data_IF_047436206084
#
_entry.id   IF_047436206084
#
_cell.length_a   1.000
_cell.length_b   1.000
_cell.length_c   1.000
_cell.angle_alpha   90.00
_cell.angle_beta   90.00
_cell.angle_gamma   90.00
#
_symmetry.space_group_name_H-M   'P 1'
#
loop_
_entity.id
_entity.type
_entity.pdbx_description
1 polymer ?
#
# COMPACT_ATOMS: atom_id res chain seq x y z
N UNK A 1 -25.87 -17.93 -10.27
CA UNK A 1 -25.76 -16.31 -10.28
C UNK A 1 -26.32 -15.50 -11.57
N UNK A 2 -25.63 -15.81 -13.19
CA UNK A 2 -26.06 -15.01 -14.30
C UNK A 2 -26.91 -15.26 -14.69
N UNK A 3 -27.69 -16.23 -14.75
CA UNK A 3 -29.10 -16.74 -15.64
C UNK A 3 -30.46 -16.19 -14.11
N UNK A 4 -30.09 -16.48 -12.86
CA UNK A 4 -31.12 -16.37 -12.26
C UNK A 4 -31.27 -15.29 -11.66
N UNK A 5 -30.01 -14.06 -11.52
CA UNK A 5 -30.04 -13.02 -10.37
C UNK A 5 -30.05 -12.00 -11.26
N UNK A 6 -28.59 -11.80 -12.10
CA UNK A 6 -28.05 -10.93 -12.63
C UNK A 6 -27.16 -11.26 -13.99
N UNK A 7 -28.35 -11.43 -15.35
CA UNK A 7 -28.17 -11.38 -16.87
C UNK A 7 -26.61 -10.88 -16.79
N UNK A 8 -26.70 -9.71 -17.15
CA UNK A 8 -25.53 -9.19 -17.08
C UNK A 8 -24.50 -8.70 -16.34
N UNK A 9 -24.54 -9.94 -15.67
CA UNK A 9 -23.04 -10.28 -15.31
C UNK A 9 -21.94 -10.74 -16.04
N UNK A 10 -20.73 -10.64 -16.52
CA UNK A 10 -20.10 -10.94 -17.06
C UNK A 10 -18.79 -11.68 -16.48
N UNK A 11 -19.06 -13.18 -16.16
CA UNK A 11 -18.17 -14.17 -15.81
C UNK A 11 -17.27 -14.65 -16.24
N UNK A 12 -17.07 -14.34 -17.60
CA UNK A 12 -15.99 -14.66 -18.66
C UNK A 12 -14.93 -13.94 -18.10
N UNK A 13 -15.55 -12.50 -18.33
CA UNK A 13 -14.25 -11.54 -17.52
C UNK A 13 -13.62 -11.75 -16.80
N UNK A 14 -14.14 -11.65 -15.31
CA UNK A 14 -13.64 -12.28 -14.13
C UNK A 14 -12.75 -13.96 -14.34
N UNK A 15 -13.31 -14.37 -15.17
CA UNK A 15 -12.31 -16.23 -15.25
C UNK A 15 -11.54 -15.73 -15.66
N UNK A 16 -11.16 -14.86 -16.57
CA UNK A 16 -9.70 -14.48 -17.62
C UNK A 16 -9.24 -13.87 -16.58
N UNK A 17 -8.96 -13.04 -15.52
CA UNK A 17 -8.34 -12.09 -15.29
C UNK A 17 -7.23 -12.96 -14.36
N UNK A 18 -5.77 -12.49 -14.75
CA UNK A 18 -4.64 -13.18 -14.06
C UNK A 18 -4.60 -11.94 -12.78
N UNK A 19 -4.81 -12.62 -11.41
CA UNK A 19 -4.63 -11.90 -10.20
C UNK A 19 -2.99 -12.58 -9.62
N UNK A 20 -2.57 -11.32 -9.58
CA UNK A 20 -1.06 -11.28 -8.23
C UNK A 20 -1.24 -11.02 -6.94
N UNK A 21 -1.04 -12.05 -6.10
CA UNK A 21 -1.22 -12.03 -4.43
C UNK A 21 0.26 -11.38 -3.99
N UNK A 22 0.39 -10.44 -3.74
CA UNK A 22 1.39 -10.07 -2.79
C UNK A 22 1.03 -10.74 -1.55
N UNK A 23 1.63 -11.72 -0.88
CA UNK A 23 0.94 -12.42 0.50
C UNK A 23 0.53 -13.92 0.39
N UNK A 24 1.05 -14.65 0.96
CA UNK A 24 -0.08 -15.60 0.82
C UNK A 24 -0.36 -16.28 2.22
N UNK A 25 -0.06 -15.02 3.23
CA UNK A 25 -0.81 -15.52 4.89
C UNK A 25 -2.05 -15.59 5.00
N UNK A 26 -2.98 -14.90 5.45
CA UNK A 26 -3.88 -14.95 6.37
C UNK A 26 -5.26 -14.38 5.09
N UNK A 27 -5.07 -13.07 4.37
CA UNK A 27 -5.71 -12.60 3.68
C UNK A 27 -5.40 -13.29 2.48
N UNK A 28 -3.91 -13.25 1.72
CA UNK A 28 -3.68 -13.76 0.69
C UNK A 28 -4.52 -15.39 0.80
N UNK A 29 -4.62 -16.28 1.37
CA UNK A 29 -5.45 -17.79 1.57
C UNK A 29 -7.09 -17.32 1.27
N UNK A 30 -7.43 -16.37 2.44
CA UNK A 30 -8.92 -16.53 1.95
C UNK A 30 -8.93 -15.70 0.58
N UNK A 31 -8.19 -14.54 -0.25
CA UNK A 31 -8.67 -14.00 -1.15
C UNK A 31 -8.51 -15.03 -2.12
N UNK A 32 -7.56 -15.79 -2.25
CA UNK A 32 -7.00 -16.76 -2.97
C UNK A 32 -8.36 -17.79 -3.14
N UNK A 33 -8.61 -18.13 -2.04
CA UNK A 33 -9.67 -19.27 -1.85
C UNK A 33 -11.18 -18.31 -2.31
N UNK A 34 -11.27 -17.04 -2.38
CA UNK A 34 -12.57 -16.35 -2.65
C UNK A 34 -12.43 -16.22 -4.36
N UNK A 35 -11.48 -15.56 -4.73
CA UNK A 35 -10.85 -16.04 -6.48
C UNK A 35 -11.40 -16.97 -7.36
N UNK A 36 -10.98 -18.48 -6.48
CA UNK A 36 -10.73 -19.68 -6.73
C UNK A 36 -12.18 -19.81 -7.09
N UNK A 37 -13.46 -19.52 -6.06
CA UNK A 37 -14.46 -19.81 -6.16
C UNK A 37 -15.53 -19.08 -6.94
N UNK A 38 -14.76 -17.60 -7.53
CA UNK A 38 -15.46 -17.03 -8.40
C UNK A 38 -15.36 -17.36 -10.23
N UNK A 39 -14.27 -18.54 -10.08
CA UNK A 39 -13.77 -18.80 -11.50
C UNK A 39 -12.55 -18.16 -12.00
N UNK A 40 -11.86 -17.52 -11.29
CA UNK A 40 -10.74 -17.09 -11.16
C UNK A 40 -9.83 -18.56 -11.86
N UNK A 41 -9.06 -18.16 -12.93
CA UNK A 41 -8.39 -19.71 -13.55
C UNK A 41 -6.82 -19.27 -13.21
N UNK A 42 -6.28 -18.25 -12.94
CA UNK A 42 -4.94 -17.70 -13.23
C UNK A 42 -4.24 -16.77 -11.97
N UNK A 43 -3.66 -17.79 -10.70
CA UNK A 43 -3.36 -17.12 -9.56
C UNK A 43 -2.05 -17.13 -9.41
N UNK A 44 -1.73 -16.01 -8.82
CA UNK A 44 -0.13 -16.36 -8.46
C UNK A 44 0.33 -15.45 -7.26
N UNK A 45 0.82 -16.28 -6.43
CA UNK A 45 1.04 -15.98 -4.79
C UNK A 45 2.76 -15.54 -4.88
N UNK A 46 2.98 -14.42 -3.80
CA UNK A 46 4.42 -14.03 -3.81
C UNK A 46 4.72 -13.98 -2.15
N UNK A 47 5.28 -14.52 -1.32
CA UNK A 47 5.14 -14.75 -0.49
C UNK A 47 7.04 -14.82 0.26
N UNK A 48 7.84 -14.33 0.50
CA UNK A 48 9.08 -15.05 1.22
C UNK A 48 9.64 -16.04 2.37
N UNK A 49 8.05 -16.21 3.18
CA UNK A 49 7.64 -16.94 4.41
C UNK A 49 7.95 -17.98 4.05
N UNK A 50 8.12 -18.99 5.64
CA UNK A 50 7.83 -20.66 5.47
C UNK A 50 6.56 -20.83 6.06
N UNK A 51 6.02 -21.88 5.99
CA UNK A 51 4.72 -22.13 6.96
C UNK A 51 5.09 -22.21 8.28
N UNK A 52 4.60 -21.59 9.32
CA UNK A 52 4.91 -22.04 10.72
C UNK A 52 3.77 -22.72 11.68
N UNK A 53 3.50 -23.40 12.52
CA UNK A 53 2.87 -24.23 13.26
C UNK A 53 1.78 -23.76 13.88
N UNK A 54 1.52 -22.15 13.94
CA UNK A 54 0.84 -21.13 14.41
C UNK A 54 -0.42 -20.92 12.88
N UNK A 55 0.33 -20.74 11.97
CA UNK A 55 -0.46 -20.59 10.13
C UNK A 55 -1.83 -21.17 10.20
N UNK A 56 -1.70 -22.83 9.75
CA UNK A 56 -3.07 -23.71 9.60
C UNK A 56 -3.85 -22.84 10.08
N UNK A 57 -4.85 -22.73 11.29
CA UNK A 57 -5.37 -22.16 12.08
C UNK A 57 -5.86 -20.97 11.18
N UNK A 58 -5.25 -19.94 10.68
CA UNK A 58 -5.79 -18.65 10.40
C UNK A 58 -5.52 -18.75 8.73
N UNK A 59 -5.16 -19.93 8.22
CA UNK A 59 -4.47 -19.75 6.75
C UNK A 59 -4.66 -20.96 6.08
N UNK A 60 -6.13 -20.53 5.02
CA UNK A 60 -7.12 -22.26 4.99
C UNK A 60 -6.03 -22.74 3.95
N UNK A 61 -5.02 -22.45 3.01
CA UNK A 61 -4.40 -22.50 2.19
C UNK A 61 -3.36 -23.85 2.56
N UNK A 62 -2.53 -23.87 4.71
CA UNK A 62 -2.07 -24.76 4.64
C UNK A 62 -2.27 -25.76 5.72
N UNK A 63 -1.48 -26.69 5.79
CA UNK A 63 -2.15 -28.27 6.51
C UNK A 63 -0.63 -28.36 7.72
N UNK A 64 -0.80 -29.19 9.33
CA UNK A 64 -0.13 -29.37 9.45
C UNK A 64 0.67 -29.17 8.90
N UNK A 65 1.10 -30.99 8.21
CA UNK A 65 2.27 -31.35 7.31
C UNK A 65 2.85 -30.45 6.74
N UNK A 66 2.53 -29.23 6.58
CA UNK A 66 3.42 -28.08 5.76
C UNK A 66 4.23 -27.40 6.88
N UNK A 67 4.31 -27.50 7.87
CA UNK A 67 5.25 -27.21 8.75
C UNK A 67 6.04 -27.48 9.64
N UNK A 68 6.29 -29.15 9.28
CA UNK A 68 7.60 -30.12 9.74
C UNK A 68 8.47 -29.74 8.91
N UNK A 69 9.61 -29.90 9.23
CA UNK A 69 10.87 -29.92 9.21
C UNK A 69 11.22 -28.79 8.67
N UNK A 70 11.05 -27.66 9.51
CA UNK A 70 11.36 -25.82 9.62
C UNK A 70 10.25 -25.38 8.25
N UNK A 71 9.52 -25.93 8.17
CA UNK A 71 8.05 -25.64 7.27
C UNK A 71 8.41 -25.30 6.00
N UNK A 72 7.38 -25.69 4.74
CA UNK A 72 7.21 -25.59 3.36
C UNK A 72 7.17 -23.67 2.84
N UNK A 73 7.96 -23.64 1.80
CA UNK A 73 7.89 -22.23 1.52
C UNK A 73 6.38 -21.90 1.07
N UNK A 74 5.82 -20.35 2.17
CA UNK A 74 4.52 -20.45 1.80
C UNK A 74 4.02 -20.42 0.40
N UNK A 75 4.47 -19.53 -0.66
CA UNK A 75 3.79 -18.88 -2.13
C UNK A 75 3.55 -20.36 -2.36
N UNK A 76 4.61 -21.06 -2.82
CA UNK A 76 4.67 -22.44 -3.51
C UNK A 76 3.43 -23.34 -3.26
N UNK A 77 3.85 -23.51 -1.52
CA UNK A 77 2.82 -24.58 -0.95
C UNK A 77 1.14 -23.67 -1.30
N UNK A 78 1.10 -22.49 -1.28
CA UNK A 78 -0.66 -21.86 -1.39
C UNK A 78 -0.94 -22.44 -3.25
N UNK A 79 0.01 -22.25 -3.88
CA UNK A 79 -0.61 -22.79 -5.33
C UNK A 79 -0.41 -23.95 -5.52
N UNK A 80 0.48 -25.06 -4.43
CA UNK A 80 -0.12 -26.32 -4.66
C UNK A 80 -1.43 -27.06 -4.27
N UNK A 81 -1.46 -26.24 -2.75
CA UNK A 81 -3.23 -27.10 -2.09
C UNK A 81 -4.07 -26.08 -2.97
N UNK A 82 -3.87 -24.67 -3.45
CA UNK A 82 -4.73 -24.51 -3.98
C UNK A 82 -4.89 -25.23 -5.60
N UNK A 83 -3.96 -26.06 -6.01
CA UNK A 83 -4.18 -27.38 -7.73
C UNK A 83 -4.83 -28.48 -6.85
N UNK A 84 -4.62 -28.73 -5.40
CA UNK A 84 -5.49 -29.76 -4.88
C UNK A 84 -7.06 -29.29 -4.73
N UNK A 85 -7.44 -28.55 -4.67
CA UNK A 85 -8.65 -28.14 -4.44
C UNK A 85 -9.41 -28.20 -5.79
N UNK A 86 -8.74 -27.27 -6.85
CA UNK A 86 -9.40 -27.36 -8.22
C UNK A 86 -8.46 -27.91 -9.28
N UNK A 87 -8.07 -28.83 -9.78
CA UNK A 87 -6.87 -29.19 -10.51
C UNK A 87 -6.52 -28.43 -11.90
N UNK A 88 -7.31 -27.52 -12.29
CA UNK A 88 -7.39 -27.31 -13.87
C UNK A 88 -7.35 -25.30 -13.30
N UNK A 89 -6.87 -25.08 -12.31
CA UNK A 89 -6.45 -23.43 -12.07
C UNK A 89 -4.94 -23.41 -12.23
N UNK A 90 -4.11 -22.30 -13.09
CA UNK A 90 -3.45 -22.11 -13.46
C UNK A 90 -2.54 -21.65 -11.83
N UNK A 91 -2.05 -22.15 -11.01
CA UNK A 91 -1.80 -21.49 -9.65
C UNK A 91 -0.21 -21.48 -9.39
N UNK A 92 0.71 -20.34 -9.58
CA UNK A 92 1.92 -20.49 -9.31
C UNK A 92 2.57 -19.46 -7.94
N UNK A 93 4.04 -20.46 -7.83
CA UNK A 93 4.36 -19.99 -6.38
C UNK A 93 5.35 -19.39 -6.38
N UNK A 94 5.78 -17.85 -6.09
CA UNK A 94 7.29 -17.59 -6.15
C UNK A 94 7.75 -17.25 -4.90
N UNK A 95 8.71 -17.97 -4.04
CA UNK A 95 9.99 -17.40 -2.94
C UNK A 95 10.56 -15.90 -3.04
N UNK A 96 9.86 -14.94 -3.02
CA UNK A 96 10.73 -13.55 -3.45
C UNK A 96 10.52 -12.70 -2.36
N UNK A 97 11.58 -11.92 -2.16
CA UNK A 97 11.32 -10.53 -1.04
C UNK A 97 10.97 -9.46 -1.63
N UNK A 98 10.28 -8.76 -1.10
CA UNK A 98 9.83 -7.27 -1.80
C UNK A 98 10.71 -6.52 -1.13
N UNK A 99 11.39 -5.55 -1.55
CA UNK A 99 12.00 -4.66 -0.61
C UNK A 99 10.84 -3.42 -0.13
N UNK A 100 11.92 -3.52 1.41
CA UNK A 100 11.17 -2.92 1.88
C UNK A 100 11.80 -1.10 1.76
N UNK A 101 10.85 -0.11 1.50
CA UNK A 101 11.03 1.07 1.58
C UNK A 101 11.72 1.72 3.13
N UNK A 102 12.88 2.42 2.84
CA UNK A 102 13.36 2.73 4.44
C UNK A 102 14.86 1.72 4.97
N UNK A 103 14.86 0.64 4.14
CA UNK A 103 15.66 -0.52 4.69
C UNK A 103 17.05 -0.42 3.66
N UNK A 104 18.30 -0.39 4.32
CA UNK A 104 19.30 -0.94 3.42
C UNK A 104 19.54 -2.12 2.00
N UNK A 105 19.56 -1.65 2.03
CA UNK A 105 20.22 -3.03 0.91
C UNK A 105 21.45 -3.88 1.44
N UNK A 106 21.15 -5.27 1.56
CA UNK A 106 21.88 -5.70 2.08
C UNK A 106 22.67 -6.63 1.28
N UNK A 107 21.65 -6.93 0.00
CA UNK A 107 22.19 -8.47 -0.92
C UNK A 107 21.89 -7.19 -2.52
N UNK A 108 23.13 -6.35 -2.88
CA UNK A 108 22.26 -5.93 -4.58
C UNK A 108 22.03 -6.97 -5.04
N UNK A 109 22.61 -7.79 -5.36
CA UNK A 109 22.66 -8.70 -7.01
C UNK A 109 20.64 -9.89 -6.10
N UNK A 110 21.25 -10.22 -5.21
CA UNK A 110 19.24 -10.92 -4.89
C UNK A 110 18.32 -9.77 -4.66
N UNK A 111 18.60 -8.44 -4.58
CA UNK A 111 17.54 -7.40 -4.68
C UNK A 111 17.29 -6.86 -5.86
N UNK A 112 18.68 -7.33 -6.73
CA UNK A 112 17.76 -6.74 -8.16
C UNK A 112 17.21 -7.91 -8.53
N UNK A 113 17.37 -8.93 -8.74
CA UNK A 113 17.14 -9.97 -9.03
C UNK A 113 15.46 -10.12 -8.72
N UNK A 114 14.95 -10.01 -7.75
CA UNK A 114 13.79 -9.64 -6.79
C UNK A 114 13.15 -9.45 -7.64
N UNK A 115 13.43 -7.85 -7.42
CA UNK A 115 13.00 -6.47 -8.52
C UNK A 115 12.13 -6.68 -9.89
N UNK A 116 13.76 -7.25 -10.43
CA UNK A 116 13.35 -7.64 -11.87
C UNK A 116 11.80 -8.88 -12.23
N UNK A 117 11.97 -9.40 -11.35
CA UNK A 117 11.04 -10.71 -11.25
C UNK A 117 9.95 -10.70 -10.80
N UNK A 118 9.51 -9.49 -9.96
CA UNK A 118 8.49 -8.74 -9.16
C UNK A 118 8.02 -8.30 -10.79
N UNK A 119 8.55 -6.99 -10.67
CA UNK A 119 8.53 -6.42 -12.04
C UNK A 119 7.41 -7.18 -13.80
N UNK A 120 8.38 -8.23 -13.23
CA UNK A 120 7.95 -9.19 -14.60
C UNK A 120 5.97 -9.83 -14.19
N UNK A 121 6.40 -10.20 -12.86
CA UNK A 121 5.20 -10.32 -12.73
C UNK A 121 4.00 -9.34 -12.40
N UNK A 122 4.35 -8.24 -11.78
CA UNK A 122 3.29 -7.20 -12.01
C UNK A 122 2.93 -6.81 -13.29
N UNK A 123 3.87 -6.87 -14.61
CA UNK A 123 3.25 -6.73 -16.16
C UNK A 123 2.46 -7.75 -16.77
N UNK A 124 2.77 -9.23 -15.71
CA UNK A 124 2.10 -10.31 -16.54
C UNK A 124 0.74 -10.21 -16.21
N UNK A 125 0.86 -9.80 -15.20
CA UNK A 125 -1.03 -10.32 -14.33
C UNK A 125 -2.01 -8.39 -14.73
N UNK A 126 -3.32 -8.54 -14.90
CA UNK A 126 -3.98 -7.72 -14.81
C UNK A 126 -4.33 -6.86 -13.35
N UNK A 127 -4.67 -7.69 -12.32
CA UNK A 127 -5.13 -7.74 -10.88
C UNK A 127 -4.04 -7.65 -10.15
N UNK A 128 -3.91 -6.65 -9.03
CA UNK A 128 -2.77 -7.08 -8.32
C UNK A 128 -3.69 -6.97 -6.62
N UNK A 129 -3.16 -7.92 -5.71
CA UNK A 129 -3.42 -7.73 -3.98
C UNK A 129 -2.71 -7.61 -3.59
N UNK A 130 -2.57 -6.58 -2.60
CA UNK A 130 -1.78 -6.12 -1.86
C UNK A 130 -1.70 -6.20 -0.60
N UNK A 131 -1.14 -7.42 -0.05
CA UNK A 131 -1.55 -8.58 0.94
C UNK A 131 -0.51 -8.23 1.98
N UNK A 132 0.62 -7.52 2.03
CA UNK A 132 1.34 -7.54 2.95
C UNK A 132 1.26 -7.68 4.15
N UNK A 133 1.93 -7.48 5.48
CA UNK A 133 2.02 -7.50 6.65
C UNK A 133 2.68 -5.76 6.72
N UNK A 134 3.20 -5.41 6.35
CA UNK A 134 4.04 -4.09 6.27
C UNK A 134 3.29 -3.18 5.87
N UNK A 135 3.46 -1.56 6.40
CA UNK A 135 3.31 -0.62 5.34
C UNK A 135 4.36 0.08 4.32
N UNK A 136 5.84 -0.57 4.69
CA UNK A 136 7.21 -0.81 4.05
C UNK A 136 6.97 -1.46 2.85
N UNK A 137 6.50 -2.54 2.61
CA UNK A 137 6.20 -3.56 1.82
C UNK A 137 5.83 -3.02 0.79
N UNK A 138 4.39 -2.46 0.93
CA UNK A 138 3.27 -1.61 -0.11
C UNK A 138 3.81 -1.21 -1.11
N UNK A 139 4.44 -0.10 -0.47
CA UNK A 139 4.99 1.13 -1.44
C UNK A 139 5.99 0.83 -2.52
N UNK A 140 6.53 -0.20 -2.95
CA UNK A 140 7.25 -0.72 -4.06
C UNK A 140 5.93 -1.01 -5.17
N UNK A 141 5.43 -2.01 -4.69
CA UNK A 141 4.23 -2.79 -5.51
C UNK A 141 3.06 -1.44 -5.82
N UNK A 142 2.75 -0.85 -5.38
CA UNK A 142 1.85 0.49 -5.27
C UNK A 142 2.55 1.86 -6.76
N UNK A 143 3.88 2.00 -6.55
CA UNK A 143 4.37 2.46 -7.33
C UNK A 143 4.85 1.35 -8.84
N UNK A 144 4.77 0.44 -9.22
CA UNK A 144 4.70 -0.75 -10.04
C UNK A 144 3.47 -0.21 -10.69
N UNK A 145 2.37 -0.73 -9.38
CA UNK A 145 0.82 -0.51 -10.11
C UNK A 145 0.18 0.55 -10.73
N UNK A 146 0.81 1.50 -10.48
CA UNK A 146 0.91 2.57 -11.06
C UNK A 146 1.16 2.72 -12.17
N UNK A 147 2.74 2.76 -12.36
CA UNK A 147 3.64 2.99 -13.49
C UNK A 147 3.18 2.09 -14.75
N UNK A 148 2.33 1.05 -14.38
CA UNK A 148 2.01 -0.04 -15.34
C UNK A 148 0.69 -0.19 -15.54
N UNK A 149 0.05 1.14 -14.73
CA UNK A 149 -1.62 1.22 -15.20
C UNK A 149 -2.63 -0.19 -14.60
N UNK A 150 -2.02 -0.79 -13.94
CA UNK A 150 -2.54 -1.69 -13.49
C UNK A 150 -3.96 -1.64 -11.93
N UNK A 151 -4.74 -2.98 -12.21
CA UNK A 151 -6.04 -2.41 -10.93
C UNK A 151 -4.98 -2.70 -9.44
N UNK A 152 -4.32 -2.23 -8.63
CA UNK A 152 -4.19 -2.38 -7.37
C UNK A 152 -5.49 -2.37 -6.17
N UNK A 153 -5.50 -3.60 -6.03
CA UNK A 153 -6.66 -4.10 -4.31
C UNK A 153 -5.64 -3.64 -3.49
N UNK A 154 -5.58 -2.80 -2.35
CA UNK A 154 -4.98 -2.92 -0.66
C UNK A 154 -5.88 -3.60 -0.19
N UNK A 155 -5.43 -4.43 0.81
CA UNK A 155 -6.13 -4.86 1.96
C UNK A 155 -5.20 -4.82 3.20
N UNK A 156 -6.02 -4.38 4.09
CA UNK A 156 -5.02 -4.15 5.48
C UNK A 156 -5.72 -4.61 6.45
N UNK A 157 -4.60 -4.96 7.86
CA UNK A 157 -5.54 -5.22 8.82
C UNK A 157 -4.91 -4.76 10.30
N UNK A 158 -6.30 -4.11 10.87
CA UNK A 158 -5.65 -3.87 12.48
C UNK A 158 -6.41 -4.85 13.48
N UNK A 159 -6.15 -4.46 15.07
CA UNK A 159 -7.00 -5.22 15.68
C UNK A 159 -8.17 -5.79 15.48
N UNK A 160 -8.96 -4.54 15.29
CA UNK A 160 -9.92 -5.14 15.45
C UNK A 160 -11.07 -4.37 14.09
N UNK A 161 -10.25 -3.73 12.91
CA UNK A 161 -10.35 -3.26 12.00
C UNK A 161 -9.86 -3.67 10.70
N UNK A 162 -10.11 -3.16 9.49
CA UNK A 162 -9.32 -3.69 8.05
C UNK A 162 -9.95 -2.39 7.16
N UNK A 163 -8.90 -1.96 6.70
CA UNK A 163 -9.44 -1.10 5.48
C UNK A 163 -9.14 -2.28 3.81
N UNK A 164 -10.09 -2.09 3.19
CA UNK A 164 -9.80 -2.57 2.14
C UNK A 164 -10.12 -1.32 1.08
N UNK A 165 -9.28 -1.13 -0.22
CA UNK A 165 -9.08 -0.13 -1.00
C UNK A 165 -8.22 -0.41 -2.60
N UNK A 166 -9.13 -0.17 -3.35
CA UNK A 166 -8.24 0.59 -4.98
C UNK A 166 -7.92 1.49 -5.19
N UNK A 167 -6.87 1.35 -5.48
CA UNK A 167 -5.90 2.43 -6.32
C UNK A 167 -6.63 3.49 -7.55
N UNK A 168 -6.51 4.55 -7.87
CA UNK A 168 -6.58 4.85 -9.07
C UNK A 168 -5.62 4.53 -9.89
N UNK A 169 -6.66 3.70 -11.09
CA UNK A 169 -5.57 3.70 -12.24
C UNK A 169 -5.41 4.78 -13.34
N UNK A 170 -4.51 5.08 -13.97
CA UNK A 170 -4.12 5.80 -14.78
C UNK A 170 -4.72 5.12 -16.41
N UNK A 171 -5.65 5.72 -17.05
CA UNK A 171 -5.93 5.34 -18.55
C UNK A 171 -4.61 5.92 -19.42
N UNK A 172 -4.40 5.20 -20.03
CA UNK A 172 -3.21 5.52 -21.17
C UNK A 172 -3.72 5.98 -22.28
N UNK A 173 -5.19 6.04 -22.39
CA UNK A 173 -5.47 6.93 -23.96
C UNK A 173 -6.25 7.96 -23.56
N UNK A 174 -6.05 8.47 -21.83
CA UNK A 174 -5.97 10.18 -21.92
C UNK A 174 -5.10 10.52 -21.31
N UNK A 175 -4.56 12.54 -21.20
CA UNK A 175 -3.56 12.87 -20.69
C UNK A 175 -3.88 12.74 -19.09
N UNK A 176 -2.66 12.77 -18.79
CA UNK A 176 -2.26 12.79 -17.35
C UNK A 176 -3.19 13.87 -16.21
N UNK A 177 -2.72 15.24 -17.49
CA UNK A 177 -3.01 16.30 -16.69
C UNK A 177 -4.71 16.44 -16.23
N UNK A 178 -5.69 15.82 -17.57
CA UNK A 178 -7.12 16.25 -17.93
C UNK A 178 -8.03 15.04 -16.58
N UNK A 179 -6.86 13.51 -15.94
CA UNK A 179 -7.39 12.39 -15.22
C UNK A 179 -7.57 13.03 -13.99
N UNK A 180 -6.38 14.05 -13.64
CA UNK A 180 -5.85 14.12 -12.29
C UNK A 180 -7.13 14.91 -11.37
N UNK A 181 -8.14 14.97 -11.70
CA UNK A 181 -9.55 16.00 -11.08
C UNK A 181 -10.43 14.28 -11.06
N UNK A 182 -10.21 13.26 -11.55
CA UNK A 182 -11.65 11.94 -11.53
C UNK A 182 -10.60 10.88 -10.97
N UNK A 183 -9.40 11.08 -10.73
CA UNK A 183 -8.49 9.77 -9.98
C UNK A 183 -8.52 9.68 -8.53
N UNK A 184 -8.80 8.65 -7.98
CA UNK A 184 -8.58 7.82 -6.67
C UNK A 184 -7.17 7.86 -6.24
N UNK A 185 -7.01 8.54 -5.30
CA UNK A 185 -5.83 8.06 -4.42
C UNK A 185 -5.85 6.92 -4.18
N UNK A 186 -3.90 6.57 -3.86
CA UNK A 186 -3.26 5.32 -3.42
C UNK A 186 -3.53 5.27 -1.73
N UNK A 187 -3.00 4.28 -1.37
CA UNK A 187 -3.07 3.80 0.04
C UNK A 187 -1.89 5.16 0.99
N UNK A 188 -0.92 5.16 0.01
CA UNK A 188 -0.25 6.52 0.22
C UNK A 188 -0.06 7.89 0.07
N UNK A 189 -1.28 8.26 -0.31
CA UNK A 189 -2.37 9.46 -0.82
C UNK A 189 -3.02 10.01 0.69
N UNK A 190 -3.29 9.21 1.47
CA UNK A 190 -3.36 10.03 2.62
C UNK A 190 -2.64 9.14 3.94
N UNK A 191 -2.29 9.85 4.69
CA UNK A 191 -2.02 9.22 6.37
C UNK A 191 -3.09 8.01 6.78
N UNK A 192 -2.81 7.13 6.28
CA UNK A 192 -3.50 6.02 6.79
C UNK A 192 -3.47 5.63 8.42
N UNK A 193 -3.64 6.74 9.08
CA UNK A 193 -3.11 6.61 10.65
C UNK A 193 -4.38 6.43 11.36
N UNK A 194 -4.98 5.29 12.05
CA UNK A 194 -6.12 5.50 13.28
C UNK A 194 -6.00 7.05 14.08
N UNK A 195 -6.48 7.91 13.53
CA UNK A 195 -6.50 9.28 14.54
C UNK A 195 -7.19 8.48 15.92
N UNK A 196 -6.22 9.12 16.93
CA UNK A 196 -7.05 9.04 18.40
C UNK A 196 -6.40 7.84 19.32
N UNK A 197 -5.38 7.02 19.70
CA UNK A 197 -5.22 5.99 20.42
C UNK A 197 -4.12 5.67 20.48
N UNK A 198 -3.40 6.44 21.65
CA UNK A 198 -1.89 6.03 22.31
C UNK A 198 -1.78 4.89 22.84
N UNK A 199 -2.42 3.83 22.69
CA UNK A 199 -2.79 2.16 22.97
C UNK A 199 -2.99 1.69 21.97
N UNK A 200 -1.79 0.77 21.05
CA UNK A 200 -1.84 0.40 19.60
C UNK A 200 -0.73 1.03 19.02
N UNK A 201 0.03 0.35 18.46
CA UNK A 201 0.78 0.68 16.88
C UNK A 201 -0.53 -0.30 16.18
N UNK A 202 -1.75 -0.31 15.73
CA UNK A 202 -2.08 -0.66 14.25
C UNK A 202 -2.41 0.57 13.03
N UNK A 203 -2.27 -0.10 11.62
CA UNK A 203 -2.64 -0.72 10.94
C UNK A 203 -1.79 -1.45 10.10
N UNK A 204 -0.22 -0.82 10.64
CA UNK A 204 1.14 -1.39 9.94
C UNK A 204 1.85 -1.56 11.01
N UNK A 205 1.96 -1.84 12.54
CA UNK A 205 3.01 -1.95 13.31
C UNK A 205 3.48 -3.27 13.17
N UNK A 206 5.07 -3.38 13.74
CA UNK A 206 5.54 -4.89 13.79
C UNK A 206 4.79 -5.32 15.09
N UNK A 207 4.26 -6.87 14.79
CA UNK A 207 3.89 -7.41 15.86
C UNK A 207 4.90 -8.21 16.78
N UNK A 208 5.94 -7.21 17.55
CA UNK A 208 6.84 -8.25 18.77
C UNK A 208 5.99 -8.11 19.84
N UNK A 209 5.42 -8.72 20.14
CA UNK A 209 5.21 -8.94 22.49
C UNK A 209 6.17 -8.82 22.60
N UNK A 210 6.77 -7.10 23.08
CA UNK A 210 7.47 -7.52 24.07
C UNK A 210 7.11 -5.87 25.33
N UNK A 211 6.71 -6.16 26.44
CA UNK A 211 6.55 -5.36 27.52
C UNK A 211 7.81 -4.62 27.24
N UNK A 212 7.98 -2.74 26.98
CA UNK A 212 8.85 -2.80 27.75
C UNK A 212 9.02 -1.48 27.13
N UNK A 213 9.57 0.01 27.40
CA UNK A 213 9.25 0.96 27.06
C UNK A 213 10.54 1.42 26.07
N UNK A 214 10.37 1.71 24.69
CA UNK A 214 11.43 2.29 24.00
C UNK A 214 10.82 3.74 23.27
N UNK A 215 11.27 4.41 23.61
CA UNK A 215 11.59 5.95 23.27
C UNK A 215 11.95 5.77 21.22
N UNK A 216 11.57 5.89 20.45
CA UNK A 216 11.96 6.91 18.88
C UNK A 216 11.78 8.29 18.87
N UNK A 217 13.11 9.12 18.59
CA UNK A 217 13.42 9.87 18.05
C UNK A 217 13.30 9.86 17.03
N UNK A 218 12.92 11.31 16.29
CA UNK A 218 12.52 11.63 14.72
C UNK A 218 14.50 12.03 14.43
N UNK A 219 14.79 11.13 13.45
CA UNK A 219 16.50 11.66 12.34
C UNK A 219 15.97 12.74 11.73
N UNK A 220 16.81 13.34 11.16
CA UNK A 220 16.17 14.67 10.33
C UNK A 220 17.26 14.05 8.61
N UNK A 221 16.94 14.95 7.62
CA UNK A 221 17.53 14.31 6.10
C UNK A 221 18.95 14.62 6.05
N UNK A 222 19.85 14.14 6.02
CA UNK A 222 21.00 14.12 5.32
C UNK A 222 21.60 12.49 4.59
N UNK A 223 21.61 12.68 3.51
CA UNK A 223 22.82 12.34 2.46
C UNK A 223 22.63 12.37 1.07
N UNK A 224 23.61 13.14 0.14
CA UNK A 224 23.40 13.02 -1.04
C UNK A 224 24.77 12.22 -1.63
N UNK A 225 24.36 11.58 -2.49
CA UNK A 225 25.61 11.37 -3.60
C UNK A 225 24.78 10.29 -4.56
N UNK A 226 25.18 9.65 -5.46
CA UNK A 226 26.03 10.43 -7.17
C UNK A 226 25.85 9.34 -7.81
N UNK A 227 25.41 9.50 -9.14
CA UNK A 227 25.58 9.25 -10.36
C UNK A 227 25.40 8.01 -10.96
N UNK A 228 24.71 7.19 -11.12
CA UNK A 228 25.00 6.01 -12.46
C UNK A 228 23.35 5.92 -13.42
N UNK A 229 23.41 5.54 -14.79
CA UNK A 229 22.48 5.57 -15.54
C UNK A 229 22.14 4.55 -15.41
N UNK A 230 20.71 4.96 -15.04
CA UNK A 230 20.06 3.74 -14.71
C UNK A 230 19.10 3.61 -16.07
N UNK A 231 18.75 2.46 -16.75
CA UNK A 231 18.01 2.40 -18.13
C UNK A 231 16.41 3.17 -17.87
N UNK A 232 16.16 3.47 -19.13
CA UNK A 232 15.06 4.68 -19.30
C UNK A 232 13.69 4.19 -18.70
N UNK A 233 12.91 3.47 -18.01
CA UNK A 233 11.96 2.92 -17.43
C UNK A 233 12.75 3.40 -16.27
N UNK A 234 13.23 2.32 -15.43
CA UNK A 234 13.76 3.19 -14.02
C UNK A 234 14.23 4.54 -13.67
N UNK A 235 14.72 5.20 -14.85
CA UNK A 235 14.99 6.51 -14.79
C UNK A 235 14.11 7.41 -14.94
N UNK A 236 12.49 6.90 -15.30
CA UNK A 236 11.23 7.50 -15.50
C UNK A 236 10.41 7.42 -13.97
N UNK A 237 10.87 5.75 -13.23
CA UNK A 237 10.21 5.45 -12.18
C UNK A 237 11.19 6.64 -10.83
N UNK A 238 12.42 6.61 -10.96
CA UNK A 238 13.60 7.93 -9.99
C UNK A 238 12.67 9.51 -10.60
N UNK A 239 12.59 9.51 -11.73
CA UNK A 239 12.26 11.00 -11.79
C UNK A 239 10.61 11.14 -11.10
N UNK A 240 9.75 10.43 -11.20
CA UNK A 240 8.51 10.00 -10.13
C UNK A 240 8.68 10.16 -8.94
N UNK A 241 9.86 9.58 -8.56
CA UNK A 241 9.69 9.87 -7.48
C UNK A 241 10.53 11.10 -6.78
N UNK A 242 11.16 11.88 -7.48
CA UNK A 242 11.77 13.00 -7.51
C UNK A 242 10.72 14.26 -7.77
N UNK A 243 9.98 14.49 -8.30
CA UNK A 243 8.98 14.54 -8.62
C UNK A 243 7.45 14.61 -7.81
N UNK A 244 7.19 13.40 -7.25
CA UNK A 244 6.59 13.29 -6.12
C UNK A 244 7.37 14.08 -4.24
N UNK A 245 8.40 13.52 -4.17
CA UNK A 245 9.06 14.59 -3.39
C UNK A 245 9.03 15.86 -3.40
N UNK A 246 9.50 16.29 -4.78
CA UNK A 246 9.48 17.47 -4.47
C UNK A 246 8.00 18.26 -4.52
N UNK A 247 6.44 17.40 -4.78
CA UNK A 247 5.09 18.02 -4.46
C UNK A 247 4.97 18.17 -2.82
N UNK A 248 5.42 17.22 -2.04
CA UNK A 248 5.52 16.90 -0.72
C UNK A 248 5.80 17.83 0.08
N UNK A 249 7.10 18.18 -0.58
CA UNK A 249 7.94 19.13 0.52
C UNK A 249 7.37 20.59 0.43
N UNK A 250 6.75 21.00 -0.96
CA UNK A 250 5.66 21.98 -1.38
C UNK A 250 4.27 22.17 0.08
N UNK A 251 3.97 21.04 0.75
CA UNK A 251 3.50 21.32 1.72
C UNK A 251 3.95 21.51 2.95
N UNK A 252 3.98 22.29 3.42
CA UNK A 252 4.69 22.87 4.52
C UNK A 252 3.42 23.21 5.42
N UNK A 253 2.49 21.99 6.08
CA UNK A 253 1.66 22.53 7.01
C UNK A 253 2.02 23.21 8.15
N UNK A 254 0.92 24.34 7.79
CA UNK A 254 1.08 25.53 9.22
C UNK A 254 0.90 25.15 9.93
N UNK A 255 1.23 24.41 11.16
CA UNK A 255 0.72 23.91 12.69
C UNK A 255 0.30 25.02 13.61
N UNK A 256 -1.11 25.28 13.24
CA UNK A 256 -1.81 25.95 13.99
C UNK A 256 -2.15 25.22 15.39
N UNK A 257 -1.77 25.20 16.51
CA UNK A 257 -1.75 24.32 17.74
C UNK A 257 -4.02 25.16 17.83
N UNK A 258 -4.73 24.68 18.07
CA UNK A 258 -6.01 25.11 18.67
C UNK A 258 -6.12 24.68 20.10
N UNK A 259 -6.35 25.24 21.00
CA UNK A 259 -6.41 24.60 22.37
C UNK A 259 -7.72 25.09 22.77
N UNK A 260 -8.76 24.16 23.16
CA UNK A 260 -9.80 24.84 23.25
C UNK A 260 -9.87 24.53 24.50
N UNK A 261 -10.54 25.94 25.53
CA UNK A 261 -10.72 25.63 26.55
C UNK A 261 -11.78 26.32 26.67
N UNK A 262 -12.82 25.35 27.17
CA UNK A 262 -13.83 26.00 27.23
C UNK A 262 -14.99 26.79 26.02
N UNK A 263 -15.89 27.80 26.48
CA UNK A 263 -16.58 28.72 25.27
C UNK A 263 -15.33 29.93 24.35
N UNK A 264 -14.16 29.46 24.43
CA UNK A 264 -13.54 30.38 23.91
C UNK A 264 -12.48 29.51 23.12
N UNK A 265 -12.11 29.95 21.95
CA UNK A 265 -10.75 29.51 20.79
C UNK A 265 -10.19 30.74 20.73
N UNK A 266 -8.99 30.37 21.35
CA UNK A 266 -7.43 31.13 21.30
C UNK A 266 -6.58 30.16 20.39
N UNK A 267 -6.64 31.02 19.50
CA UNK A 267 -5.38 30.97 17.76
C UNK A 267 -3.89 31.21 18.53
N UNK A 268 -3.16 30.79 19.07
CA UNK A 268 -1.67 31.00 19.08
C UNK A 268 -0.74 30.47 17.99
N UNK A 269 -0.13 31.61 17.10
CA UNK A 269 0.75 31.38 16.48
C UNK A 269 2.22 31.54 16.61
N UNK A 270 2.82 29.84 16.48
CA UNK A 270 4.45 30.16 16.75
C UNK A 270 5.27 29.71 15.95
N UNK A 271 5.56 31.38 15.67
CA UNK A 271 6.59 32.26 14.21
C UNK A 271 8.19 31.83 15.25
N UNK A 272 8.36 30.60 13.74
CA UNK A 272 9.71 30.57 13.45
C UNK A 272 10.26 31.49 12.50
N UNK A 273 11.28 32.43 12.92
CA UNK A 273 11.72 33.49 12.19
C UNK A 273 12.89 32.75 11.22
N UNK A 274 12.66 32.96 9.48
CA UNK A 274 13.46 33.10 8.59
C UNK A 274 13.96 34.31 8.26
N UNK A 275 15.44 34.70 8.71
CA UNK A 275 16.02 35.51 8.39
C UNK A 275 16.24 35.63 6.54
N UNK A 276 15.42 36.72 5.66
CA UNK A 276 15.69 36.44 4.14
C UNK A 276 15.09 37.79 3.55
N UNK A 277 16.13 38.58 3.19
CA UNK A 277 15.96 40.06 2.83
C UNK A 277 15.21 40.08 1.53
N UNK A 278 13.88 40.79 1.71
CA UNK A 278 13.13 40.46 0.24
C UNK A 278 11.89 41.51 0.59
N UNK A 279 11.72 42.80 0.45
CA UNK A 279 10.35 43.87 0.52
C UNK A 279 9.69 43.72 -0.94
N UNK A 280 8.55 43.30 -0.37
CA UNK A 280 7.48 43.71 -0.89
C UNK A 280 5.90 43.38 -0.07
N UNK A 281 5.13 44.77 -0.38
CA UNK A 281 3.95 44.88 0.85
C UNK A 281 3.15 44.54 -0.27
N UNK A 282 1.69 43.79 0.80
CA UNK A 282 0.52 43.29 -0.14
C UNK A 282 -0.38 44.01 0.71
N UNK A 283 -1.38 43.86 0.38
CA UNK A 283 -2.47 45.59 1.01
C UNK A 283 -3.88 44.02 1.51
N UNK A 284 -4.23 44.63 3.04
CA UNK A 284 -5.10 43.83 3.52
C UNK A 284 -6.59 44.06 3.26
N UNK A 285 -7.48 43.12 3.03
CA UNK A 285 -8.82 43.00 2.88
C UNK A 285 -9.57 42.35 4.11
N UNK A 286 -10.09 43.13 5.02
CA UNK A 286 -10.62 42.71 6.39
C UNK A 286 -12.25 41.91 6.00
N UNK A 287 -12.52 40.49 6.48
CA UNK A 287 -13.91 40.25 5.79
C UNK A 287 -14.52 40.25 7.41
N UNK A 288 -15.75 41.07 6.89
CA UNK A 288 -16.26 41.22 8.55
C UNK A 288 -17.30 39.86 8.49
N UNK A 289 -17.31 39.58 9.34
CA UNK A 289 -18.84 38.43 9.89
C UNK A 289 -19.87 38.94 10.52
N UNK A 290 -20.92 38.91 9.55
CA UNK A 290 -22.17 39.23 10.42
C UNK A 290 -22.46 38.03 10.84
N UNK A 291 -23.10 38.10 12.23
CA UNK A 291 -23.76 37.34 13.69
C UNK A 291 -25.46 37.69 13.22
N UNK A 292 -25.61 36.61 12.75
CA UNK A 292 -27.32 36.25 12.52
C UNK A 292 -27.62 35.35 14.22
N UNK A 293 -28.81 36.49 14.73
CA UNK A 293 -28.88 36.12 16.13
C UNK A 293 -30.08 34.98 16.11
N UNK A 294 -30.67 34.03 16.73
CA UNK A 294 -31.82 33.03 16.71
C UNK A 294 -32.89 33.94 16.87
N UNK A 295 -33.78 33.76 16.21
CA UNK A 295 -35.15 33.91 17.07
C UNK A 295 -36.53 32.52 16.89
N UNK A 296 -36.99 32.50 17.92
CA UNK A 296 -38.03 31.35 18.57
C UNK A 296 -37.90 30.36 18.23
#
# INVERSE_FOLDING_TARGET
MKWRIVPTLDLDRIKSTRCLLLGSGTLGSYIGRALLAWGVRKITFVDNGKVSFSNPVRQPLFEFIDCIDGGKPKAETAAENMKRIFPLVDAQGFTLEVPMAGHPITDETKQKQDFDKLEELVQTHDVIFLLMDSRETRWLPTVMGNVYSKLVINAALGFESYLVMRHGCINSSISPEQQQESRLGCYFCNDVRPDGSIIGCGADGFCLAASGQTVCTPFGPGLVHRSGIAPAPVARIFAQFRDAQAKCQKFQILLGVLRVCGARVQITWLGVCATGTGKSEIPGAAYRAHKRAPTG
#
